data_IF_507678308601
#
_entry.id   IF_507678308601
#
_cell.length_a   1.000
_cell.length_b   1.000
_cell.length_c   1.000
_cell.angle_alpha   90.00
_cell.angle_beta   90.00
_cell.angle_gamma   90.00
#
_symmetry.space_group_name_H-M   'P 1'
#
loop_
_entity.id
_entity.type
_entity.pdbx_description
1 polymer ?
#
# COMPACT_ATOMS: atom_id res chain seq x y z
N UNK A 1 -24.25 19.53 16.64
CA UNK A 1 -23.71 18.67 17.75
C UNK A 1 -22.72 17.56 17.39
N UNK A 2 -21.29 18.08 17.51
CA UNK A 2 -20.39 16.74 16.89
C UNK A 2 -20.77 15.79 18.15
N UNK A 3 -20.92 14.77 18.08
CA UNK A 3 -20.52 13.45 19.19
C UNK A 3 -18.73 13.63 19.28
N UNK A 4 -18.36 13.92 19.90
CA UNK A 4 -16.81 14.07 20.33
C UNK A 4 -16.27 12.78 21.05
N UNK A 5 -15.79 11.99 20.53
CA UNK A 5 -15.42 11.12 21.80
C UNK A 5 -13.93 11.58 22.18
N UNK A 6 -13.89 11.44 23.57
CA UNK A 6 -12.86 11.66 24.43
C UNK A 6 -11.67 10.09 24.49
N UNK A 7 -10.87 10.48 23.91
CA UNK A 7 -9.74 9.30 23.95
C UNK A 7 -9.00 9.21 25.61
N UNK A 8 -9.86 8.17 26.25
CA UNK A 8 -9.24 7.91 27.67
C UNK A 8 -8.21 6.74 27.22
N UNK A 9 -7.23 7.18 26.90
CA UNK A 9 -6.41 5.81 26.80
C UNK A 9 -4.92 6.04 26.96
N UNK A 10 -4.57 5.43 27.84
CA UNK A 10 -2.92 5.56 28.73
C UNK A 10 -2.07 4.81 27.72
N UNK A 11 -2.34 4.41 26.16
CA UNK A 11 -1.36 3.96 25.49
C UNK A 11 -1.25 4.29 24.27
N UNK A 12 -0.84 5.20 24.22
CA UNK A 12 -0.11 5.71 22.70
C UNK A 12 -0.48 5.32 21.24
N UNK A 13 -0.41 3.76 21.36
CA UNK A 13 -0.79 3.59 20.01
C UNK A 13 -2.39 3.47 19.69
N UNK A 14 -3.20 3.12 21.04
CA UNK A 14 -4.74 2.96 21.31
C UNK A 14 -5.01 4.66 20.89
N UNK A 15 -4.40 5.60 21.10
CA UNK A 15 -4.74 6.84 21.24
C UNK A 15 -4.40 7.24 19.66
N UNK A 16 -3.80 6.88 18.94
CA UNK A 16 -2.86 7.57 17.51
C UNK A 16 -3.84 6.73 16.83
N UNK A 17 -4.43 4.73 17.20
CA UNK A 17 -6.05 4.15 16.42
C UNK A 17 -6.72 4.83 16.76
N UNK A 18 -7.30 5.53 17.54
CA UNK A 18 -8.69 5.83 17.53
C UNK A 18 -8.42 7.36 16.91
N UNK A 19 -7.76 8.05 17.06
CA UNK A 19 -7.18 9.78 16.15
C UNK A 19 -7.88 9.24 14.73
N UNK A 20 -7.05 7.94 14.60
CA UNK A 20 -6.75 7.59 12.79
C UNK A 20 -8.62 7.36 12.20
N UNK A 21 -9.52 6.24 13.26
CA UNK A 21 -10.24 6.12 13.03
C UNK A 21 -11.39 7.37 12.75
N UNK A 22 -11.48 8.29 13.92
CA UNK A 22 -12.28 9.52 14.08
C UNK A 22 -11.70 10.47 12.44
N UNK A 23 -10.88 10.38 12.18
CA UNK A 23 -10.27 11.27 11.11
C UNK A 23 -10.74 10.59 9.57
N UNK A 24 -10.65 9.26 9.75
CA UNK A 24 -11.03 8.65 8.77
C UNK A 24 -12.96 8.92 8.25
N UNK A 25 -13.37 8.79 10.00
CA UNK A 25 -14.87 9.38 9.46
C UNK A 25 -15.52 10.61 9.81
N UNK A 26 -14.30 11.76 9.48
CA UNK A 26 -14.39 12.90 9.22
C UNK A 26 -14.69 13.59 10.40
N UNK A 27 -14.09 13.49 11.65
CA UNK A 27 -14.61 13.75 12.82
C UNK A 27 -13.76 14.35 14.07
N UNK A 28 -13.27 14.77 14.93
CA UNK A 28 -12.74 15.06 16.03
C UNK A 28 -12.47 14.59 16.89
N UNK A 29 -11.65 14.34 17.66
CA UNK A 29 -11.49 13.66 18.78
C UNK A 29 -10.42 14.52 20.17
N UNK A 30 -10.92 14.71 21.23
CA UNK A 30 -10.46 15.24 22.18
C UNK A 30 -9.48 14.40 22.69
N UNK A 31 -7.79 15.05 22.92
CA UNK A 31 -6.99 14.42 24.11
C UNK A 31 -7.03 15.08 25.04
N UNK A 32 -7.18 13.61 25.58
CA UNK A 32 -7.40 14.06 27.32
C UNK A 32 -6.26 14.26 28.26
N UNK A 33 -5.05 13.37 28.20
CA UNK A 33 -3.88 14.15 28.24
C UNK A 33 -2.76 13.02 27.00
N UNK A 34 -1.87 14.06 27.12
CA UNK A 34 -0.79 13.74 26.00
C UNK A 34 0.00 12.39 26.23
N UNK A 35 0.10 11.48 25.41
CA UNK A 35 0.56 10.14 25.82
C UNK A 35 2.42 10.25 26.05
N UNK A 36 2.85 9.69 27.03
CA UNK A 36 4.06 9.44 26.98
C UNK A 36 5.08 9.29 25.56
N UNK A 37 5.46 9.52 24.76
CA UNK A 37 6.23 9.44 24.11
C UNK A 37 7.24 8.27 24.37
N UNK A 38 7.82 7.32 23.47
CA UNK A 38 9.09 6.70 23.75
C UNK A 38 9.93 7.40 24.15
N UNK A 39 10.92 7.23 24.65
CA UNK A 39 12.48 7.82 24.59
C UNK A 39 13.03 7.39 23.13
N UNK A 40 13.63 8.46 22.61
CA UNK A 40 14.20 8.32 21.60
C UNK A 40 15.57 8.51 22.11
N UNK A 41 16.94 7.90 21.63
CA UNK A 41 18.26 8.02 21.69
C UNK A 41 18.56 9.20 21.26
N UNK A 42 19.17 10.74 21.94
CA UNK A 42 19.37 11.32 21.24
C UNK A 42 18.99 13.04 21.40
N UNK A 43 17.46 12.83 21.11
CA UNK A 43 16.85 14.21 21.46
C UNK A 43 16.50 14.29 23.08
N UNK A 44 17.04 15.98 23.72
CA UNK A 44 16.44 15.98 25.01
C UNK A 44 15.20 16.18 25.38
N UNK A 45 15.02 15.71 26.31
CA UNK A 45 13.64 15.59 26.89
C UNK A 45 13.31 17.11 27.00
N UNK A 46 11.83 17.83 26.49
CA UNK A 46 11.44 18.98 26.70
C UNK A 46 10.75 19.63 26.01
N UNK A 47 9.29 19.58 25.17
CA UNK A 47 8.57 20.78 25.05
C UNK A 47 8.19 21.21 23.62
N UNK A 48 9.06 21.08 22.65
CA UNK A 48 8.56 21.65 21.49
C UNK A 48 8.24 21.04 20.16
N UNK A 49 8.77 19.59 20.25
CA UNK A 49 8.34 18.62 18.74
C UNK A 49 6.96 17.87 19.30
N UNK A 50 6.66 17.69 20.22
CA UNK A 50 5.21 16.97 19.85
C UNK A 50 4.36 16.71 19.52
N UNK A 51 3.57 18.16 19.33
CA UNK A 51 2.18 18.34 18.59
C UNK A 51 2.35 17.69 17.21
N UNK A 52 3.92 18.26 16.51
CA UNK A 52 4.05 17.87 14.98
C UNK A 52 4.33 16.65 14.76
N UNK A 53 5.11 15.89 15.82
CA UNK A 53 5.19 14.25 15.95
C UNK A 53 4.24 13.53 15.88
N UNK A 54 3.10 13.75 16.75
CA UNK A 54 1.91 13.11 16.81
C UNK A 54 0.89 13.88 15.90
N UNK A 55 0.69 14.69 15.01
CA UNK A 55 0.08 14.72 13.82
C UNK A 55 0.65 14.23 12.44
N UNK A 56 1.71 14.25 12.39
CA UNK A 56 2.37 13.93 11.72
C UNK A 56 2.56 12.02 11.49
N UNK A 57 1.96 11.54 13.25
CA UNK A 57 2.27 10.20 13.43
C UNK A 57 0.78 9.64 12.72
N UNK A 58 -0.32 10.46 13.08
CA UNK A 58 -1.48 10.16 12.83
C UNK A 58 -1.80 10.39 11.02
N UNK A 59 -0.81 11.31 10.44
CA UNK A 59 -0.79 11.59 9.09
C UNK A 59 -3.21 11.86 8.48
N UNK A 60 -2.68 12.81 7.47
CA UNK A 60 -3.58 13.63 6.94
C UNK A 60 -4.50 13.84 7.64
N UNK A 61 -4.10 14.51 9.08
CA UNK A 61 -4.60 15.57 10.27
C UNK A 61 -4.05 16.93 11.29
N UNK A 62 -5.10 17.59 11.48
CA UNK A 62 -4.70 18.81 11.85
C UNK A 62 -4.98 18.25 13.48
N UNK A 63 -3.77 19.20 14.01
CA UNK A 63 -4.37 20.24 16.06
C UNK A 63 -4.31 21.19 15.86
N UNK A 64 -5.41 21.32 16.89
CA UNK A 64 -5.42 23.30 17.54
C UNK A 64 -5.54 22.71 18.75
N UNK A 65 -4.91 23.71 19.37
CA UNK A 65 -4.69 24.14 20.54
C UNK A 65 -6.06 24.58 21.32
N UNK A 66 -6.81 24.05 22.48
CA UNK A 66 -8.24 24.30 22.71
C UNK A 66 -8.31 25.46 23.59
N UNK A 67 -7.22 26.28 23.68
CA UNK A 67 -6.67 27.75 24.34
C UNK A 67 -7.53 28.45 22.97
N UNK A 68 -7.01 28.24 21.48
CA UNK A 68 -8.02 28.96 20.69
C UNK A 68 -8.66 29.00 20.48
N UNK A 69 -9.42 28.02 20.45
CA UNK A 69 -11.00 27.88 20.87
C UNK A 69 -11.83 28.62 21.67
N UNK A 70 -10.99 28.74 22.99
CA UNK A 70 -12.00 29.52 24.15
C UNK A 70 -11.43 30.68 24.20
N UNK A 71 -11.08 31.76 23.43
CA UNK A 71 -11.17 32.88 23.36
C UNK A 71 -9.98 33.29 24.48
N UNK A 72 -9.12 31.94 24.89
CA UNK A 72 -7.81 32.30 25.57
C UNK A 72 -8.53 31.80 27.98
N UNK A 73 -9.72 32.07 27.53
CA UNK A 73 -10.32 31.56 28.41
C UNK A 73 -11.29 30.29 29.08
N UNK A 74 -9.45 29.43 29.37
CA UNK A 74 -9.46 28.09 29.46
C UNK A 74 -10.69 28.06 31.24
N UNK A 75 -11.97 28.43 30.73
CA UNK A 75 -12.53 27.79 32.04
C UNK A 75 -12.76 26.26 31.98
N UNK A 76 -12.63 25.24 33.23
CA UNK A 76 -12.74 24.28 32.96
C UNK A 76 -14.21 23.96 32.47
N UNK A 77 -14.51 23.16 31.05
CA UNK A 77 -15.77 23.27 30.67
C UNK A 77 -16.83 22.32 31.74
N UNK A 78 -18.05 23.28 31.97
CA UNK A 78 -18.53 22.65 33.32
C UNK A 78 -18.98 20.97 33.14
N UNK A 79 -18.95 20.19 31.94
CA UNK A 79 -19.35 19.05 31.91
C UNK A 79 -17.79 18.44 32.10
N UNK A 80 -16.71 18.81 32.12
CA UNK A 80 -15.50 18.17 32.18
C UNK A 80 -14.56 19.12 33.25
N UNK A 81 -15.00 19.20 34.05
CA UNK A 81 -14.00 19.55 35.46
C UNK A 81 -12.86 18.94 36.03
N UNK A 82 -11.70 19.46 35.47
CA UNK A 82 -10.11 19.02 36.41
C UNK A 82 -9.55 18.36 35.34
N UNK A 83 -9.58 18.09 33.96
CA UNK A 83 -8.21 17.69 32.65
C UNK A 83 -8.12 18.64 32.09
N UNK A 84 -6.66 19.02 31.95
CA UNK A 84 -6.39 19.87 30.89
C UNK A 84 -6.38 19.18 29.28
N UNK A 85 -7.22 19.40 28.63
CA UNK A 85 -7.04 18.92 27.27
C UNK A 85 -5.99 19.91 26.51
N UNK A 86 -5.09 19.92 25.88
CA UNK A 86 -4.39 21.09 25.46
C UNK A 86 -4.69 21.25 23.79
N UNK A 87 -5.04 20.37 23.12
CA UNK A 87 -5.16 20.15 21.53
C UNK A 87 -6.57 19.49 21.41
N UNK A 88 -7.42 19.71 20.19
CA UNK A 88 -8.13 18.73 18.93
C UNK A 88 -7.40 18.37 18.20
N UNK A 89 -7.42 16.94 17.93
CA UNK A 89 -7.05 16.82 16.65
C UNK A 89 -8.30 16.02 15.57
N UNK A 90 -7.93 15.75 14.30
CA UNK A 90 -8.86 15.76 13.57
C UNK A 90 -8.79 15.62 12.10
N UNK A 91 -9.54 15.51 11.22
CA UNK A 91 -9.64 16.06 9.53
C UNK A 91 -9.50 17.59 9.86
N UNK A 92 -8.49 17.95 8.55
CA UNK A 92 -8.02 19.33 8.54
C UNK A 92 -8.97 19.93 8.33
N UNK A 93 -9.92 19.58 7.45
CA UNK A 93 -11.88 19.87 6.68
C UNK A 93 -12.19 20.59 8.31
N UNK A 94 -12.85 19.52 9.15
CA UNK A 94 -13.76 19.77 10.14
C UNK A 94 -12.64 20.62 10.90
N UNK A 95 -11.39 20.76 11.30
CA UNK A 95 -10.77 21.37 12.24
C UNK A 95 -11.32 23.00 11.93
N UNK A 96 -11.01 22.94 10.25
CA UNK A 96 -11.19 24.06 9.38
C UNK A 96 -12.31 24.88 9.97
N UNK A 97 -13.80 24.14 9.63
CA UNK A 97 -14.77 24.29 9.54
C UNK A 97 -14.77 24.99 11.41
N UNK A 98 -14.48 24.18 12.35
CA UNK A 98 -14.78 24.70 13.15
C UNK A 98 -14.00 25.77 14.13
N UNK A 99 -12.74 26.10 13.24
CA UNK A 99 -11.76 27.16 13.83
C UNK A 99 -12.77 28.58 13.46
N UNK A 100 -13.29 28.64 12.06
CA UNK A 100 -14.23 29.39 11.38
C UNK A 100 -15.07 29.94 11.78
N UNK A 101 -15.86 29.10 12.82
CA UNK A 101 -16.99 29.56 13.50
C UNK A 101 -16.32 30.51 14.92
N UNK A 102 -14.82 30.76 15.26
CA UNK A 102 -14.39 31.35 15.97
C UNK A 102 -13.42 32.10 15.89
N UNK A 103 -12.95 32.37 14.40
CA UNK A 103 -12.04 32.86 14.18
C UNK A 103 -12.36 33.22 12.33
N UNK A 104 -11.46 34.16 11.90
CA UNK A 104 -11.35 34.45 10.72
C UNK A 104 -10.25 33.59 9.98
N UNK A 105 -11.20 32.85 8.82
CA UNK A 105 -10.13 31.82 7.90
C UNK A 105 -8.74 32.01 7.81
N UNK A 106 -8.11 33.12 7.48
CA UNK A 106 -6.85 33.13 7.81
C UNK A 106 -5.61 32.97 9.13
N UNK A 107 -6.54 33.19 10.06
CA UNK A 107 -5.96 33.25 11.63
C UNK A 107 -6.54 31.47 11.71
N UNK A 108 -7.28 31.02 10.99
CA UNK A 108 -7.60 29.79 11.42
C UNK A 108 -6.78 28.52 10.91
N UNK A 109 -6.18 29.23 9.86
CA UNK A 109 -4.84 28.36 9.04
C UNK A 109 -3.63 28.50 9.88
N UNK A 110 -3.02 29.27 10.33
CA UNK A 110 -2.34 29.62 11.19
C UNK A 110 -2.14 29.02 12.26
N UNK A 111 -3.16 28.79 12.98
CA UNK A 111 -3.43 28.52 14.42
C UNK A 111 -3.32 26.77 14.28
N UNK A 112 -3.43 26.25 13.21
CA UNK A 112 -3.50 24.36 12.92
C UNK A 112 -2.03 24.20 12.69
N UNK A 113 -1.61 23.15 13.45
CA UNK A 113 -0.44 22.40 13.44
C UNK A 113 -1.18 21.55 11.95
N UNK A 114 -0.45 21.47 10.86
CA UNK A 114 -0.92 19.99 9.74
C UNK A 114 0.10 19.22 9.70
N UNK A 115 -0.46 17.88 9.63
CA UNK A 115 0.40 17.00 8.83
C UNK A 115 1.01 17.27 7.17
N UNK A 116 1.89 16.52 6.73
CA UNK A 116 1.80 16.47 5.77
C UNK A 116 0.73 15.78 4.80
N UNK A 117 0.27 16.27 3.35
CA UNK A 117 -1.10 15.66 2.77
C UNK A 117 -0.23 14.29 2.66
N UNK A 118 -1.17 13.31 2.72
CA UNK A 118 -1.20 11.57 2.44
C UNK A 118 -1.38 11.50 0.96
N UNK A 119 -0.89 11.72 -0.12
CA UNK A 119 -1.09 11.75 -1.70
C UNK A 119 -1.90 10.30 -1.47
N UNK A 120 -3.08 9.96 -2.93
CA UNK A 120 -3.49 8.94 -2.30
C UNK A 120 -3.61 8.27 -3.86
N UNK A 121 -3.09 9.14 -4.80
CA UNK A 121 -3.33 8.94 -6.40
C UNK A 121 -1.73 9.01 -7.13
N UNK A 122 -0.91 8.00 -7.71
CA UNK A 122 0.13 8.22 -8.48
C UNK A 122 0.16 7.58 -10.07
N UNK A 123 -1.12 7.80 -10.08
CA UNK A 123 -1.68 7.38 -12.04
C UNK A 123 -0.82 8.66 -12.73
N UNK A 124 0.19 9.45 -12.39
CA UNK A 124 0.19 10.90 -13.94
C UNK A 124 1.42 10.30 -13.44
N UNK A 125 2.06 9.24 -12.99
CA UNK A 125 3.53 9.07 -12.80
C UNK A 125 3.72 7.37 -13.75
N UNK A 126 2.64 7.23 -14.38
CA UNK A 126 2.42 5.44 -14.70
C UNK A 126 3.54 5.28 -15.74
N UNK A 127 3.93 6.38 -16.54
CA UNK A 127 4.95 6.56 -17.51
C UNK A 127 5.89 6.10 -16.68
N UNK A 128 7.03 6.56 -16.08
CA UNK A 128 7.80 5.57 -15.03
C UNK A 128 8.10 3.74 -14.92
N UNK A 129 6.95 2.86 -15.08
CA UNK A 129 6.55 1.60 -14.66
C UNK A 129 5.94 1.03 -15.98
N UNK A 130 5.22 1.89 -17.29
CA UNK A 130 4.37 1.35 -18.36
C UNK A 130 5.74 1.28 -19.41
N UNK A 131 6.72 1.35 -19.55
CA UNK A 131 7.73 1.02 -20.66
C UNK A 131 7.33 -0.36 -20.96
N UNK A 132 6.73 -0.30 -22.44
CA UNK A 132 7.01 -1.65 -23.13
C UNK A 132 8.10 -2.23 -23.70
N UNK A 133 8.58 -3.19 -22.89
CA UNK A 133 9.74 -3.76 -23.47
C UNK A 133 10.13 -4.44 -22.23
N UNK A 134 9.75 -3.94 -20.67
CA UNK A 134 10.25 -4.68 -19.38
C UNK A 134 10.01 -5.90 -18.79
N UNK A 135 9.67 -6.91 -20.51
CA UNK A 135 10.31 -8.15 -19.85
C UNK A 135 11.45 -8.35 -18.90
N UNK A 136 11.68 -8.32 -17.49
CA UNK A 136 12.73 -8.88 -16.57
C UNK A 136 14.25 -9.82 -17.34
N UNK A 137 14.77 -8.91 -18.18
CA UNK A 137 15.55 -9.40 -19.55
C UNK A 137 16.91 -10.10 -18.15
N UNK A 138 17.06 -9.26 -16.82
CA UNK A 138 17.49 -9.41 -15.98
C UNK A 138 17.31 -9.49 -14.32
N UNK A 139 17.63 -10.57 -13.89
CA UNK A 139 17.05 -10.91 -12.61
C UNK A 139 17.75 -9.66 -11.49
N UNK A 140 16.37 -9.65 -10.90
CA UNK A 140 16.58 -8.36 -9.61
C UNK A 140 17.93 -8.63 -8.82
N UNK A 141 18.62 -9.87 -8.54
CA UNK A 141 19.72 -9.83 -7.92
C UNK A 141 21.06 -9.90 -9.02
N UNK A 142 20.92 -9.74 -9.98
CA UNK A 142 22.11 -9.39 -11.02
C UNK A 142 22.22 -7.99 -10.72
N UNK A 143 21.00 -7.17 -11.45
CA UNK A 143 20.67 -5.89 -11.25
C UNK A 143 21.30 -5.20 -9.93
N UNK A 144 20.79 -6.02 -8.81
CA UNK A 144 21.26 -5.61 -7.36
C UNK A 144 22.64 -5.84 -7.20
N UNK A 145 23.29 -6.52 -7.92
CA UNK A 145 24.58 -7.01 -7.78
C UNK A 145 25.42 -5.98 -8.14
N UNK A 146 24.83 -5.31 -9.43
CA UNK A 146 25.65 -4.63 -10.56
C UNK A 146 25.61 -3.11 -9.58
N UNK A 147 24.67 -2.82 -9.31
CA UNK A 147 24.15 -1.18 -9.11
C UNK A 147 25.09 -1.02 -7.69
N UNK A 148 25.48 -2.29 -7.00
CA UNK A 148 26.33 -1.99 -5.17
C UNK A 148 27.83 -1.94 -5.44
N UNK A 149 28.10 -2.11 -7.21
CA UNK A 149 29.44 -1.81 -7.18
C UNK A 149 29.87 -0.62 -7.79
N UNK A 150 31.08 0.32 -7.29
CA UNK A 150 31.70 1.31 -7.54
C UNK A 150 31.70 1.73 -8.27
N UNK A 151 31.41 1.06 -9.87
CA UNK A 151 31.89 1.86 -10.84
C UNK A 151 30.46 2.88 -11.07
N UNK A 152 30.58 3.97 -12.19
CA UNK A 152 29.75 4.73 -12.32
C UNK A 152 29.18 4.23 -13.06
N UNK A 153 27.65 3.67 -13.20
CA UNK A 153 26.30 2.91 -14.11
C UNK A 153 25.38 3.79 -13.54
N UNK A 154 24.58 3.81 -14.60
CA UNK A 154 23.02 4.54 -15.09
C UNK A 154 22.01 4.11 -13.43
N UNK A 155 21.18 5.03 -13.05
CA UNK A 155 20.33 3.97 -12.16
C UNK A 155 21.31 4.12 -10.64
N UNK A 156 22.44 3.92 -10.29
CA UNK A 156 23.26 4.24 -9.53
C UNK A 156 22.48 4.91 -8.12
N UNK A 157 22.89 6.29 -8.40
CA UNK A 157 22.27 7.26 -8.00
C UNK A 157 20.89 6.93 -6.79
N UNK A 158 19.88 6.85 -8.04
CA UNK A 158 18.19 6.34 -7.31
C UNK A 158 18.29 5.13 -7.18
N UNK A 159 19.21 3.94 -6.84
CA UNK A 159 19.23 2.86 -6.25
C UNK A 159 19.56 2.59 -4.58
N UNK A 160 21.08 3.97 -4.66
CA UNK A 160 21.26 4.35 -3.44
C UNK A 160 19.98 5.09 -2.58
N UNK A 161 19.62 6.26 -3.19
CA UNK A 161 18.41 6.88 -2.55
C UNK A 161 17.35 6.24 -1.88
N UNK A 162 16.82 4.97 -3.37
CA UNK A 162 15.65 4.14 -2.47
C UNK A 162 16.21 2.85 -1.28
N UNK A 163 17.59 2.85 -0.97
CA UNK A 163 18.00 2.23 -0.04
C UNK A 163 17.94 3.49 0.43
N UNK A 164 18.45 4.30 1.22
CA UNK A 164 18.56 5.32 2.44
C UNK A 164 17.14 5.93 2.80
N UNK A 165 16.55 6.01 1.74
CA UNK A 165 14.58 6.35 1.85
C UNK A 165 14.01 4.88 2.98
N UNK A 166 14.40 3.55 2.11
CA UNK A 166 13.54 2.90 2.81
C UNK A 166 14.13 2.53 4.60
N UNK A 167 15.76 2.70 4.45
CA UNK A 167 16.42 3.02 5.84
C UNK A 167 15.63 4.19 7.17
N UNK A 168 15.58 5.21 6.76
CA UNK A 168 14.82 6.10 6.95
C UNK A 168 13.29 6.14 7.92
N UNK A 169 12.38 5.10 7.04
CA UNK A 169 11.01 4.82 6.85
C UNK A 169 10.90 3.45 7.87
N UNK A 170 11.91 3.29 7.35
CA UNK A 170 11.82 1.58 8.58
C UNK A 170 12.24 1.72 10.13
N UNK A 171 12.85 3.17 10.34
CA UNK A 171 13.35 3.55 11.79
C UNK A 171 12.14 4.70 12.29
N UNK A 172 10.95 4.65 11.70
CA UNK A 172 9.80 5.44 11.95
C UNK A 172 10.48 6.95 12.01
N UNK A 173 10.69 7.35 10.35
CA UNK A 173 11.05 8.79 10.12
C UNK A 173 10.65 9.08 8.64
N UNK A 174 10.15 10.12 8.62
CA UNK A 174 9.77 10.42 6.73
C UNK A 174 11.19 11.77 6.78
N UNK A 175 11.16 11.41 5.48
CA UNK A 175 12.48 12.31 4.79
C UNK A 175 11.76 13.84 4.55
N UNK A 176 10.51 14.34 4.80
CA UNK A 176 9.97 15.04 4.09
C UNK A 176 10.35 15.67 2.72
N UNK A 177 9.48 15.47 1.74
CA UNK A 177 9.81 16.13 0.27
C UNK A 177 10.81 15.74 -0.21
N UNK A 178 11.37 14.57 -0.45
CA UNK A 178 12.19 13.60 -0.89
C UNK A 178 12.93 14.35 -2.47
N UNK A 179 13.55 15.50 -2.61
CA UNK A 179 13.91 15.50 -3.42
C UNK A 179 15.11 15.16 -4.28
N UNK A 180 15.85 15.13 -5.50
CA UNK A 180 17.35 14.72 -5.72
C UNK A 180 18.00 15.67 -5.05
N UNK A 181 18.00 17.21 -4.94
CA UNK A 181 19.05 17.81 -4.38
C UNK A 181 19.26 17.50 -2.97
N UNK A 182 17.96 16.63 -2.29
CA UNK A 182 18.29 16.50 -0.71
C UNK A 182 19.37 15.17 -0.51
N UNK A 183 19.87 14.86 -1.22
CA UNK A 183 21.01 13.71 -1.51
C UNK A 183 21.97 13.90 -2.01
N UNK A 184 23.04 13.85 -1.26
CA UNK A 184 24.64 13.70 -2.14
C UNK A 184 25.03 12.32 -2.11
N UNK A 185 25.89 11.90 -3.40
CA UNK A 185 26.50 11.03 -3.43
C UNK A 185 27.90 10.86 -2.81
N UNK A 186 28.16 10.18 -1.64
CA UNK A 186 29.77 10.28 -1.53
C UNK A 186 30.53 9.18 -2.12
N UNK A 187 30.96 9.92 -2.94
CA UNK A 187 32.13 9.91 -3.91
C UNK A 187 32.91 8.44 -3.71
N UNK A 188 33.60 8.23 -2.60
CA UNK A 188 33.98 6.94 -1.66
C UNK A 188 33.15 5.53 -1.35
N UNK A 189 32.41 5.87 -0.63
CA UNK A 189 31.46 4.61 -1.00
C UNK A 189 30.45 4.50 -1.84
N UNK A 190 30.32 5.66 -2.38
CA UNK A 190 29.28 5.84 -3.82
C UNK A 190 27.70 5.45 -3.06
N UNK A 191 27.36 5.91 -2.22
CA UNK A 191 26.02 5.90 -1.10
C UNK A 191 25.51 7.09 -1.10
N UNK A 192 23.94 7.22 -1.42
CA UNK A 192 23.74 8.18 -1.49
C UNK A 192 23.36 8.76 0.27
N UNK A 193 23.70 9.73 0.65
CA UNK A 193 23.59 10.14 2.03
C UNK A 193 22.53 11.48 2.01
N UNK A 194 21.46 11.58 2.91
CA UNK A 194 20.69 12.77 3.21
C UNK A 194 21.30 13.81 3.55
N UNK A 195 21.39 14.92 3.06
CA UNK A 195 21.76 16.86 3.06
C UNK A 195 20.15 17.15 3.42
N UNK A 196 19.39 16.92 3.64
CA UNK A 196 17.89 17.77 4.03
C UNK A 196 17.98 17.45 5.62
N UNK A 197 17.20 18.85 5.82
CA UNK A 197 16.91 18.91 7.24
C UNK A 197 15.64 18.68 8.15
N UNK A 198 14.77 18.88 6.79
CA UNK A 198 12.87 18.26 7.42
C UNK A 198 12.51 17.17 7.48
N UNK A 199 13.62 16.40 8.54
CA UNK A 199 13.63 15.01 8.64
C UNK A 199 12.22 15.18 10.02
N UNK A 200 11.00 14.24 9.76
CA UNK A 200 10.35 14.13 10.62
C UNK A 200 10.44 12.91 11.39
N UNK A 201 10.58 12.76 13.04
CA UNK A 201 10.51 11.26 13.72
C UNK A 201 9.35 10.99 13.89
N UNK A 202 8.14 9.87 13.36
CA UNK A 202 7.31 9.09 13.92
C UNK A 202 7.66 8.62 15.09
N UNK A 203 6.08 8.35 15.46
CA UNK A 203 5.81 7.18 16.89
C UNK A 203 6.23 5.47 16.64
N UNK A 204 6.47 4.99 15.26
CA UNK A 204 5.84 4.12 14.61
C UNK A 204 6.57 3.93 13.66
N UNK A 205 6.60 3.01 12.45
CA UNK A 205 6.79 2.81 11.17
C UNK A 205 5.73 3.85 10.73
N UNK A 206 6.33 4.33 9.52
CA UNK A 206 5.04 5.62 8.69
C UNK A 206 4.33 4.73 7.99
N UNK A 207 2.94 4.70 7.87
CA UNK A 207 1.77 4.09 7.15
C UNK A 207 2.39 3.93 5.96
N UNK A 208 2.34 3.30 4.60
CA UNK A 208 2.51 3.19 3.44
C UNK A 208 1.97 4.57 2.90
N UNK A 209 1.27 4.64 2.67
CA UNK A 209 0.72 6.27 1.73
C UNK A 209 1.51 7.18 2.50
N UNK A 210 2.33 7.17 3.64
CA UNK A 210 3.03 8.51 4.37
C UNK A 210 4.06 8.04 3.70
N UNK A 211 4.92 6.93 3.59
CA UNK A 211 6.17 6.67 2.78
C UNK A 211 5.89 7.11 1.33
N UNK A 212 4.76 6.59 0.66
CA UNK A 212 4.40 6.86 -0.58
C UNK A 212 4.90 7.99 -1.38
N UNK A 213 3.92 9.03 -0.33
CA UNK A 213 3.85 10.64 -0.36
C UNK A 213 5.30 11.32 0.06
N UNK A 214 5.81 10.68 0.34
CA UNK A 214 7.84 11.50 0.73
C UNK A 214 8.23 11.01 -0.60
N UNK A 215 8.31 9.60 -0.73
CA UNK A 215 9.02 9.50 -2.21
C UNK A 215 7.91 10.37 -3.55
N UNK A 216 7.10 10.50 -3.34
CA UNK A 216 6.19 11.22 -4.26
C UNK A 216 7.26 12.33 -4.89
N UNK A 217 7.66 13.40 -4.47
CA UNK A 217 8.56 14.50 -4.50
C UNK A 217 9.66 14.13 -5.80
N UNK A 218 9.93 12.45 -5.56
CA UNK A 218 11.56 12.19 -6.30
C UNK A 218 11.00 12.18 -7.56
N UNK A 219 9.64 11.37 -7.80
CA UNK A 219 8.67 10.67 -8.62
C UNK A 219 9.33 11.04 -10.15
N UNK A 220 8.86 12.78 -10.25
CA UNK A 220 9.10 13.62 -11.35
C UNK A 220 10.26 13.69 -12.10
N UNK A 221 11.22 13.32 -11.65
CA UNK A 221 12.99 13.68 -11.54
C UNK A 221 13.63 12.24 -12.13
N UNK A 222 12.83 11.00 -11.87
CA UNK A 222 13.60 9.97 -12.68
C UNK A 222 12.84 9.61 -13.54
N UNK A 223 13.91 8.61 -14.43
CA UNK A 223 13.14 7.95 -15.68
C UNK A 223 12.97 6.10 -15.24
N UNK A 224 12.40 5.57 -16.27
CA UNK A 224 11.85 4.45 -15.89
C UNK A 224 12.86 3.70 -15.32
N UNK A 225 14.19 3.77 -15.82
CA UNK A 225 15.18 2.82 -15.43
C UNK A 225 15.95 3.68 -13.70
N UNK A 226 16.25 4.49 -13.32
CA UNK A 226 16.29 5.27 -12.25
C UNK A 226 14.57 4.80 -11.07
N UNK A 227 13.92 4.40 -11.86
CA UNK A 227 12.58 3.73 -10.88
C UNK A 227 12.98 2.51 -10.75
N UNK A 228 13.21 1.76 -11.67
CA UNK A 228 13.47 0.16 -11.58
C UNK A 228 14.62 0.24 -10.82
N UNK A 229 15.89 0.84 -10.72
CA UNK A 229 16.71 0.58 -9.51
C UNK A 229 16.51 1.46 -8.38
N UNK A 230 15.73 2.66 -8.21
CA UNK A 230 15.32 2.66 -6.80
C UNK A 230 14.40 2.05 -6.18
N UNK A 231 13.09 1.17 -6.57
CA UNK A 231 12.77 0.00 -5.99
C UNK A 231 13.46 -0.91 -5.37
N UNK A 232 14.76 -1.38 -6.33
CA UNK A 232 15.37 -2.45 -5.89
C UNK A 232 15.93 -2.35 -4.78
N UNK A 233 16.64 -0.98 -4.74
CA UNK A 233 17.15 -0.13 -3.38
C UNK A 233 16.48 -0.02 -2.18
N UNK A 234 14.99 0.26 -2.34
CA UNK A 234 13.88 -0.01 -1.66
C UNK A 234 13.65 -0.82 -0.80
N UNK A 235 13.69 -1.87 -1.80
CA UNK A 235 12.78 -3.30 -1.12
C UNK A 235 14.30 -3.75 -0.19
N UNK A 236 15.80 -3.69 -1.16
CA UNK A 236 16.53 -4.70 -0.43
C UNK A 236 17.04 -3.82 0.93
N UNK A 237 16.10 -2.98 1.41
CA UNK A 237 16.26 -2.84 2.61
C UNK A 237 15.69 -2.53 3.44
N UNK A 238 14.22 -2.96 3.08
CA UNK A 238 12.66 -3.15 3.94
C UNK A 238 12.42 -3.68 3.03
N UNK A 239 12.29 -5.34 3.33
CA UNK A 239 11.21 -5.69 2.08
C UNK A 239 9.90 -5.81 2.65
N UNK A 240 9.34 -5.36 3.94
CA UNK A 240 7.80 -5.36 4.10
C UNK A 240 7.46 -3.32 3.10
N UNK A 241 8.53 -2.72 3.15
CA UNK A 241 8.25 -1.65 1.93
C UNK A 241 7.53 -1.81 0.42
N UNK A 242 7.57 -3.43 0.44
CA UNK A 242 7.27 -4.02 -0.74
C UNK A 242 5.49 -2.96 -0.88
N UNK A 243 4.79 -3.04 0.44
CA UNK A 243 3.50 -2.32 -0.10
C UNK A 243 3.62 -0.87 -0.41
N UNK A 244 4.95 -0.36 0.15
CA UNK A 244 5.08 1.20 -0.68
C UNK A 244 5.23 1.18 -2.01
N UNK A 245 5.63 0.23 -2.45
CA UNK A 245 5.75 0.20 -4.15
C UNK A 245 4.38 -0.11 -4.79
N UNK A 246 3.92 -1.12 -4.32
CA UNK A 246 2.58 -1.75 -3.98
C UNK A 246 1.43 -0.86 -4.54
N UNK A 247 1.41 0.25 -3.37
CA UNK A 247 0.52 1.67 -3.35
C UNK A 247 1.10 2.31 -4.72
N UNK A 248 2.39 2.89 -5.06
CA UNK A 248 2.82 3.93 -5.62
C UNK A 248 2.28 3.42 -7.43
N UNK A 249 2.59 1.86 -7.60
CA UNK A 249 2.29 1.45 -8.96
C UNK A 249 0.94 0.76 -9.27
N UNK A 250 0.63 0.45 -8.32
CA UNK A 250 -0.84 -0.19 -7.97
C UNK A 250 -2.40 -0.02 -7.78
N UNK A 251 -2.04 1.22 -6.31
CA UNK A 251 -2.74 1.92 -5.68
C UNK A 251 -3.19 0.73 -4.72
N UNK A 252 -2.74 0.17 -4.38
CA UNK A 252 -3.38 -1.30 -3.64
C UNK A 252 -3.21 -0.21 -1.93
N UNK A 253 -3.85 0.56 -1.43
CA UNK A 253 -4.00 0.90 -0.16
C UNK A 253 -4.44 -0.31 1.15
N UNK A 254 -4.95 -1.28 0.63
CA UNK A 254 -4.78 -2.37 1.72
C UNK A 254 -3.79 -3.53 2.23
N UNK A 255 -3.34 -3.53 1.14
CA UNK A 255 -2.23 -4.58 1.30
C UNK A 255 -2.48 -6.06 0.22
N UNK A 256 -3.40 -6.05 0.06
CA UNK A 256 -4.13 -7.17 -1.02
C UNK A 256 -2.87 -8.08 -1.26
N UNK A 257 -2.68 -7.15 -2.24
CA UNK A 257 -1.32 -7.41 -3.57
C UNK A 257 0.23 -8.20 -3.08
N UNK A 258 0.45 -7.39 -1.86
CA UNK A 258 1.94 -8.16 -1.06
C UNK A 258 0.83 -9.35 -0.31
N UNK A 259 -0.18 -9.69 -0.18
CA UNK A 259 -0.56 -11.01 0.36
C UNK A 259 -0.76 -12.27 -0.48
N UNK A 260 -1.09 -11.92 -2.04
CA UNK A 260 -1.62 -12.43 -2.89
C UNK A 260 -0.04 -12.88 -3.42
N UNK A 261 0.60 -11.93 -3.58
CA UNK A 261 2.47 -12.50 -3.54
C UNK A 261 2.65 -13.33 -2.98
N UNK A 262 2.68 -13.41 -1.77
CA UNK A 262 2.71 -14.34 -0.57
C UNK A 262 2.18 -15.80 -0.34
N UNK A 263 1.22 -15.93 -1.50
CA UNK A 263 -0.53 -16.52 -1.10
C UNK A 263 -0.66 -17.10 -0.03
N UNK A 264 -0.68 -15.55 1.05
CA UNK A 264 -1.26 -15.70 2.11
C UNK A 264 -2.57 -15.43 2.01
N UNK A 265 -3.72 -16.85 1.53
CA UNK A 265 -4.97 -16.47 1.27
C UNK A 265 -5.51 -16.13 2.10
N UNK A 266 -5.34 -16.56 3.29
CA UNK A 266 -6.12 -15.90 4.89
C UNK A 266 -6.07 -14.33 5.00
N UNK A 267 -4.72 -14.11 4.72
CA UNK A 267 -4.30 -12.42 4.78
C UNK A 267 -5.18 -11.80 3.97
N UNK A 268 -5.18 -12.21 2.37
CA UNK A 268 -5.42 -11.43 1.47
C UNK A 268 -7.26 -11.75 1.30
N UNK A 269 -8.05 -12.67 1.48
CA UNK A 269 -9.16 -12.48 1.49
C UNK A 269 -9.92 -11.57 2.14
N UNK A 270 -9.92 -10.99 3.03
CA UNK A 270 -10.26 -9.47 4.03
C UNK A 270 -9.93 -8.34 3.20
N UNK A 271 -8.73 -8.55 3.23
CA UNK A 271 -8.04 -7.25 2.60
C UNK A 271 -8.57 -6.97 0.80
N UNK A 272 -8.69 -8.21 0.08
CA UNK A 272 -9.51 -8.26 -0.75
C UNK A 272 -11.04 -7.66 -0.75
N UNK A 273 -11.65 -8.25 0.01
CA UNK A 273 -13.20 -7.46 0.32
C UNK A 273 -13.06 -5.99 0.79
N UNK A 274 -12.42 -5.67 1.59
CA UNK A 274 -12.72 -4.45 2.32
C UNK A 274 -11.91 -3.65 0.61
N UNK A 275 -11.25 -3.91 -0.23
CA UNK A 275 -10.60 -3.00 -0.87
C UNK A 275 -11.93 -3.01 -2.15
N UNK A 276 -12.76 -4.02 -2.30
CA UNK A 276 -13.92 -4.17 -2.92
C UNK A 276 -15.10 -3.45 -2.44
N UNK A 277 -15.12 -3.06 -1.71
CA UNK A 277 -16.09 -2.35 -0.52
C UNK A 277 -15.99 -0.81 -0.80
N UNK A 278 -14.42 -0.47 -0.97
CA UNK A 278 -14.28 0.64 -1.02
C UNK A 278 -14.04 1.03 -2.24
N UNK A 279 -14.12 0.51 -3.36
CA UNK A 279 -13.71 0.44 -4.52
C UNK A 279 -14.96 1.42 -4.92
N UNK A 280 -15.02 2.58 -5.70
CA UNK A 280 -16.11 3.34 -6.47
C UNK A 280 -16.51 2.39 -7.42
N UNK A 281 -17.74 2.46 -7.90
CA UNK A 281 -18.92 1.56 -9.07
C UNK A 281 -18.02 2.32 -10.32
N UNK A 282 -17.43 3.49 -10.35
CA UNK A 282 -16.89 3.91 -11.78
C UNK A 282 -15.77 3.05 -11.98
N UNK A 283 -15.09 2.55 -11.57
CA UNK A 283 -13.72 2.17 -11.45
C UNK A 283 -13.94 0.39 -11.48
N UNK A 284 -14.49 0.67 -13.04
CA UNK A 284 -14.61 -1.10 -13.75
C UNK A 284 -13.35 -1.67 -13.54
N UNK A 285 -12.24 -1.58 -14.00
CA UNK A 285 -10.67 -2.16 -14.07
C UNK A 285 -10.22 -2.37 -12.85
N UNK A 286 -10.46 -1.35 -11.66
CA UNK A 286 -9.84 -1.85 -10.55
C UNK A 286 -11.00 -2.98 -9.69
N UNK A 287 -12.35 -2.81 -9.94
CA UNK A 287 -13.28 -3.91 -9.50
C UNK A 287 -13.02 -5.15 -10.35
N UNK A 288 -12.87 -5.05 -11.72
CA UNK A 288 -12.69 -6.43 -12.51
C UNK A 288 -11.32 -7.16 -11.54
N UNK A 289 -10.15 -6.30 -11.59
CA UNK A 289 -9.04 -6.94 -10.72
C UNK A 289 -9.34 -7.65 -9.54
N UNK A 290 -9.97 -6.81 -8.23
CA UNK A 290 -9.95 -7.11 -7.21
C UNK A 290 -10.84 -8.49 -6.97
N UNK A 291 -12.19 -8.47 -7.79
CA UNK A 291 -13.28 -9.56 -8.10
C UNK A 291 -12.61 -11.36 -8.55
N UNK A 292 -11.29 -10.63 -9.73
CA UNK A 292 -10.50 -12.08 -10.06
C UNK A 292 -9.51 -12.54 -8.95
N UNK A 293 -9.37 -11.48 -8.03
CA UNK A 293 -8.26 -11.37 -7.44
C UNK A 293 -8.76 -12.44 -6.40
N UNK A 294 -10.12 -11.80 -5.63
CA UNK A 294 -11.20 -12.63 -4.59
C UNK A 294 -11.68 -13.90 -4.39
N UNK A 295 -11.88 -13.92 -5.96
CA UNK A 295 -12.27 -15.44 -6.30
C UNK A 295 -11.27 -16.63 -6.28
N UNK A 296 -9.47 -16.13 -6.84
CA UNK A 296 -8.63 -17.07 -6.37
C UNK A 296 -8.15 -16.95 -4.82
N UNK A 297 -8.49 -15.82 -4.09
CA UNK A 297 -8.23 -16.25 -2.80
C UNK A 297 -9.32 -17.33 -1.92
N UNK A 298 -10.30 -17.25 -2.01
CA UNK A 298 -11.53 -17.68 -1.94
C UNK A 298 -10.89 -19.37 -2.08
N UNK A 299 -11.08 -19.68 -3.53
CA UNK A 299 -10.68 -20.63 -4.07
C UNK A 299 -9.16 -21.28 -3.24
N UNK A 300 -8.42 -20.95 -2.91
CA UNK A 300 -6.63 -20.97 -2.18
C UNK A 300 -7.42 -21.51 -0.78
N UNK A 301 -8.44 -20.90 -0.11
CA UNK A 301 -9.18 -21.21 1.07
C UNK A 301 -9.77 -22.78 1.62
N UNK A 302 -9.91 -23.22 0.12
CA UNK A 302 -11.28 -24.28 0.09
C UNK A 302 -12.90 -23.59 -0.22
N UNK A 303 -13.12 -22.39 -0.05
CA UNK A 303 -14.73 -21.58 -0.43
C UNK A 303 -14.92 -22.00 -1.46
N UNK A 304 -14.87 -22.77 -2.14
CA UNK A 304 -15.02 -22.90 -3.79
C UNK A 304 -16.29 -22.45 -4.13
N UNK A 305 -17.59 -22.94 -3.04
CA UNK A 305 -19.27 -22.62 -3.56
C UNK A 305 -19.22 -20.76 -3.78
N UNK A 306 -17.81 -19.88 -2.76
CA UNK A 306 -17.93 -18.79 -2.82
C UNK A 306 -16.97 -18.22 -4.39
N UNK A 307 -16.11 -19.01 -4.56
CA UNK A 307 -15.13 -18.52 -5.54
C UNK A 307 -15.80 -18.57 -6.74
N UNK A 308 -16.49 -19.44 -7.18
CA UNK A 308 -17.14 -19.47 -8.38
C UNK A 308 -17.52 -18.28 -8.96
N UNK A 309 -19.00 -18.10 -7.84
CA UNK A 309 -19.41 -16.36 -8.32
C UNK A 309 -18.89 -15.36 -8.83
N UNK A 310 -17.88 -15.42 -7.59
CA UNK A 310 -16.38 -14.23 -7.83
C UNK A 310 -15.90 -14.66 -9.31
N UNK A 311 -15.32 -15.90 -9.76
CA UNK A 311 -14.89 -15.53 -10.76
C UNK A 311 -15.67 -15.50 -12.07
N UNK A 312 -17.13 -15.73 -11.86
CA UNK A 312 -17.79 -15.77 -13.08
C UNK A 312 -18.36 -13.94 -13.25
N UNK A 313 -18.25 -13.56 -12.21
CA UNK A 313 -18.68 -11.98 -11.97
C UNK A 313 -17.37 -11.32 -13.03
N UNK A 314 -16.17 -12.16 -12.38
CA UNK A 314 -15.05 -11.06 -13.01
C UNK A 314 -14.93 -11.25 -14.79
N UNK A 315 -15.21 -12.80 -15.02
CA UNK A 315 -15.47 -12.94 -16.92
C UNK A 315 -16.47 -11.73 -17.14
N UNK A 316 -17.85 -11.53 -16.62
CA UNK A 316 -18.74 -11.52 -16.96
C UNK A 316 -18.56 -9.19 -17.55
N UNK A 317 -17.53 -8.80 -16.05
CA UNK A 317 -17.47 -7.93 -15.86
C UNK A 317 -15.89 -7.52 -17.31
N UNK A 318 -15.27 -8.76 -17.19
CA UNK A 318 -13.96 -9.13 -18.64
C UNK A 318 -14.48 -8.39 -19.78
N UNK A 319 -15.55 -9.28 -20.15
CA UNK A 319 -16.21 -9.32 -21.57
C UNK A 319 -16.14 -7.53 -22.43
N UNK A 320 -16.83 -6.47 -21.06
CA UNK A 320 -16.65 -5.31 -21.67
C UNK A 320 -15.41 -4.17 -21.36
N UNK A 321 -14.32 -4.58 -20.13
CA UNK A 321 -13.86 -3.52 -19.51
C UNK A 321 -12.28 -4.29 -20.03
N UNK A 322 -11.74 -5.31 -20.00
CA UNK A 322 -10.50 -5.80 -21.02
C UNK A 322 -10.76 -6.89 -21.53
N UNK A 323 -11.53 -6.99 -22.88
CA UNK A 323 -11.70 -8.04 -23.47
C UNK A 323 -10.00 -8.85 -23.69
N UNK A 324 -9.19 -8.28 -23.45
CA UNK A 324 -7.51 -8.75 -23.78
C UNK A 324 -7.08 -9.70 -22.35
N UNK A 325 -7.58 -9.57 -21.34
CA UNK A 325 -7.63 -10.20 -20.57
C UNK A 325 -8.55 -11.27 -20.33
N UNK A 326 -9.92 -11.78 -20.70
CA UNK A 326 -10.15 -12.86 -20.97
C UNK A 326 -9.52 -14.41 -20.97
N UNK A 327 -8.26 -14.37 -21.64
CA UNK A 327 -7.57 -15.84 -21.45
C UNK A 327 -7.39 -15.48 -19.67
N UNK A 328 -6.94 -15.09 -19.47
CA UNK A 328 -6.62 -15.27 -17.87
C UNK A 328 -7.89 -15.38 -17.02
N UNK A 329 -8.73 -14.65 -17.16
CA UNK A 329 -10.09 -14.50 -16.44
C UNK A 329 -10.81 -15.93 -16.49
N UNK A 330 -10.89 -16.44 -17.87
CA UNK A 330 -11.72 -17.56 -18.16
C UNK A 330 -10.48 -19.01 -17.22
N UNK A 331 -9.02 -18.79 -17.19
CA UNK A 331 -8.59 -19.44 -16.59
C UNK A 331 -8.48 -19.87 -15.37
N UNK A 332 -8.61 -18.60 -14.38
CA UNK A 332 -8.96 -18.65 -13.43
C UNK A 332 -10.18 -19.19 -12.72
N UNK A 333 -11.16 -18.89 -13.93
CA UNK A 333 -12.73 -19.38 -13.65
C UNK A 333 -12.75 -20.52 -13.71
N UNK A 334 -12.38 -21.25 -14.86
CA UNK A 334 -12.05 -22.61 -15.05
C UNK A 334 -11.22 -23.59 -13.43
N UNK A 335 -10.08 -22.69 -13.02
CA UNK A 335 -9.47 -23.64 -11.72
C UNK A 335 -10.70 -23.38 -10.93
N UNK A 336 -11.18 -22.13 -10.59
CA UNK A 336 -12.31 -22.14 -9.75
C UNK A 336 -13.81 -23.33 -9.88
N UNK A 337 -13.55 -23.26 -11.19
CA UNK A 337 -14.58 -24.67 -11.59
C UNK A 337 -14.49 -25.89 -11.28
N UNK A 338 -13.23 -26.27 -11.33
CA UNK A 338 -12.29 -27.65 -11.37
C UNK A 338 -12.21 -28.22 -9.85
N UNK A 339 -12.19 -27.23 -8.72
CA UNK A 339 -11.77 -27.37 -7.22
C UNK A 339 -13.13 -27.27 -6.69
N UNK A 340 -14.38 -26.84 -7.20
CA UNK A 340 -15.88 -26.63 -6.82
C UNK A 340 -16.23 -27.99 -7.30
N UNK A 341 -15.23 -29.14 -7.73
CA UNK A 341 -15.70 -30.40 -8.63
C UNK A 341 -16.84 -30.13 -10.17
N UNK A 342 -16.89 -29.15 -10.21
CA UNK A 342 -17.81 -28.40 -11.45
C UNK A 342 -16.93 -29.04 -12.68
N UNK A 343 -16.73 -30.42 -13.12
CA UNK A 343 -15.46 -30.88 -14.02
C UNK A 343 -16.26 -30.31 -15.26
N UNK A 344 -17.50 -30.85 -15.75
CA UNK A 344 -17.83 -30.44 -17.20
C UNK A 344 -17.78 -29.11 -17.54
N UNK A 345 -18.41 -28.12 -16.51
CA UNK A 345 -17.97 -26.83 -17.10
C UNK A 345 -16.82 -26.18 -16.51
N UNK A 346 -15.64 -26.51 -16.32
CA UNK A 346 -14.34 -26.40 -16.18
C UNK A 346 -14.19 -27.21 -17.49
N UNK A 347 -14.43 -28.45 -18.16
CA UNK A 347 -13.68 -28.73 -19.34
C UNK A 347 -14.19 -27.66 -20.62
N UNK A 348 -15.82 -27.43 -20.31
CA UNK A 348 -15.72 -26.42 -21.60
C UNK A 348 -15.00 -24.97 -21.49
N UNK A 349 -14.60 -24.91 -20.45
CA UNK A 349 -13.76 -23.47 -20.56
C UNK A 349 -12.61 -23.37 -21.12
N UNK A 350 -12.05 -24.62 -20.51
CA UNK A 350 -10.61 -24.66 -21.11
C UNK A 350 -9.99 -25.29 -22.46
N UNK A 351 -11.39 -26.16 -23.02
CA UNK A 351 -11.55 -26.24 -24.78
C UNK A 351 -11.34 -25.39 -25.06
N UNK A 352 -12.56 -23.80 -24.80
CA UNK A 352 -12.40 -22.82 -25.50
C UNK A 352 -11.15 -22.00 -25.23
N UNK A 353 -10.69 -22.17 -24.39
CA UNK A 353 -8.75 -21.12 -24.19
C UNK A 353 -8.22 -22.28 -24.90
N UNK A 354 -7.88 -23.34 -25.43
CA UNK A 354 -7.13 -24.36 -25.94
C UNK A 354 -7.18 -24.36 -27.48
N UNK A 355 -8.63 -24.04 -28.01
CA UNK A 355 -9.18 -23.61 -29.38
C UNK A 355 -8.96 -21.86 -29.97
N UNK A 356 -8.65 -21.20 -28.73
CA UNK A 356 -8.64 -19.25 -29.16
C UNK A 356 -7.36 -19.11 -29.41
N UNK A 357 -7.21 -17.90 -29.45
CA UNK A 357 -5.91 -17.36 -29.92
C UNK A 357 -5.47 -16.82 -28.90
N UNK A 358 -3.95 -17.41 -28.45
CA UNK A 358 -4.00 -17.81 -26.87
C UNK A 358 -2.23 -17.41 -27.07
N UNK A 359 -1.72 -17.46 -25.76
CA UNK A 359 -0.32 -17.84 -25.56
C UNK A 359 0.30 -19.24 -25.43
N UNK A 360 0.95 -19.66 -26.55
CA UNK A 360 2.07 -21.26 -25.42
C UNK A 360 1.97 -21.45 -24.00
N UNK A 361 2.34 -20.97 -23.21
CA UNK A 361 2.46 -20.82 -22.08
C UNK A 361 0.52 -20.76 -21.56
N UNK A 362 -0.02 -20.34 -22.03
CA UNK A 362 -1.33 -20.20 -21.18
C UNK A 362 -2.35 -21.67 -21.87
N UNK A 363 -1.85 -21.56 -22.86
CA UNK A 363 -2.71 -23.21 -23.60
C UNK A 363 -2.02 -24.29 -23.08
N UNK A 364 -0.73 -24.17 -22.70
CA UNK A 364 -0.07 -25.82 -22.44
C UNK A 364 -0.87 -25.40 -20.66
N UNK A 365 -0.76 -24.64 -19.84
CA UNK A 365 -1.09 -24.45 -18.44
C UNK A 365 -3.23 -24.89 -19.00
N UNK A 366 -3.82 -24.47 -19.36
CA UNK A 366 -5.02 -25.08 -19.75
C UNK A 366 -5.19 -26.39 -20.24
N UNK A 367 -4.08 -26.94 -21.19
CA UNK A 367 -3.97 -28.43 -21.47
C UNK A 367 -3.58 -29.31 -19.94
N UNK A 368 -2.59 -28.83 -19.46
CA UNK A 368 -2.55 -29.48 -17.68
C UNK A 368 -3.73 -29.71 -17.05
N UNK A 369 -4.39 -28.38 -17.27
CA UNK A 369 -5.68 -28.51 -16.06
C UNK A 369 -6.81 -29.69 -16.41
N UNK A 370 -7.17 -29.45 -17.76
CA UNK A 370 -7.75 -30.53 -18.65
C UNK A 370 -7.38 -31.61 -18.66
N UNK A 371 -6.17 -32.67 -18.57
CA UNK A 371 -5.43 -33.71 -18.62
C UNK A 371 -6.07 -34.19 -17.04
N UNK A 372 -5.77 -33.13 -16.16
CA UNK A 372 -5.79 -32.99 -14.81
C UNK A 372 -7.40 -33.41 -13.92
N UNK A 373 -8.30 -32.97 -14.63
CA UNK A 373 -9.95 -33.22 -14.64
C UNK A 373 -10.31 -34.44 -15.08
N UNK A 374 -9.83 -35.19 -15.89
CA UNK A 374 -9.85 -36.59 -16.38
C UNK A 374 -9.10 -37.14 -15.98
N UNK A 375 -7.96 -37.46 -15.64
CA UNK A 375 -7.25 -38.38 -14.81
C UNK A 375 -7.85 -39.37 -14.11
N UNK A 376 -7.76 -40.85 -14.10
CA UNK A 376 -8.33 -41.74 -14.04
C UNK A 376 -7.85 -41.93 -12.43
N UNK A 377 -7.06 -41.52 -12.35
CA UNK A 377 -6.13 -41.73 -10.90
C UNK A 377 -6.21 -40.38 -10.04
N UNK A 378 -6.81 -39.76 -9.79
CA UNK A 378 -7.08 -38.28 -8.83
C UNK A 378 -6.32 -38.45 -7.78
N UNK A 379 -4.62 -38.44 -7.55
CA UNK A 379 -3.99 -38.07 -6.35
C UNK A 379 -4.41 -36.42 -6.02
N UNK A 380 -4.71 -36.39 -4.59
CA UNK A 380 -5.36 -35.20 -4.10
C UNK A 380 -4.62 -33.90 -4.39
N UNK A 381 -4.27 -34.12 -5.29
CA UNK A 381 -3.32 -32.72 -6.41
C UNK A 381 -3.59 -33.15 -7.99
N UNK A 382 -4.65 -33.37 -8.20
CA UNK A 382 -5.20 -33.04 -9.98
C UNK A 382 -4.71 -31.38 -10.00
N UNK A 383 -5.06 -30.19 -9.23
CA UNK A 383 -4.49 -28.81 -10.28
C UNK A 383 -2.93 -28.62 -9.85
N UNK A 384 -2.47 -27.87 -10.71
CA UNK A 384 -1.36 -28.30 -11.14
C UNK A 384 -0.76 -26.85 -9.32
N UNK A 385 0.70 -27.04 -8.93
CA UNK A 385 0.91 -26.54 -7.82
C UNK A 385 1.67 -24.71 -8.08
N UNK A 386 1.10 -25.18 -9.78
CA UNK A 386 2.43 -23.84 -9.84
C UNK A 386 1.18 -22.69 -9.85
N UNK A 387 2.28 -21.35 -9.30
CA UNK A 387 1.43 -20.34 -8.61
C UNK A 387 0.45 -19.73 -10.05
N UNK A 388 -1.26 -19.75 -10.01
CA UNK A 388 -2.02 -18.61 -10.72
C UNK A 388 -1.29 -17.61 -10.86
N UNK A 389 -1.54 -16.83 -11.48
CA UNK A 389 -1.16 -15.53 -11.81
C UNK A 389 -2.29 -14.77 -11.63
N UNK A 390 -2.25 -13.52 -10.74
CA UNK A 390 -3.37 -12.60 -10.20
C UNK A 390 -3.20 -11.10 -11.18
N UNK A 391 -4.35 -10.43 -11.18
CA UNK A 391 -4.73 -9.27 -11.61
C UNK A 391 -3.64 -8.38 -10.65
N UNK A 392 -3.07 -7.08 -12.08
CA UNK A 392 -2.89 -5.72 -11.29
C UNK A 392 -3.43 -4.74 -11.81
N UNK A 393 -4.05 -3.55 -11.35
CA UNK A 393 -4.12 -2.32 -12.25
C UNK A 393 -3.34 -1.56 -11.85
N UNK A 394 -2.36 -1.71 -12.99
CA UNK A 394 -1.06 -0.70 -13.32
C UNK A 394 -1.23 0.99 -14.56
N UNK A 395 -1.45 1.79 -13.43
CA UNK A 395 -2.01 2.87 -14.38
C UNK A 395 -3.84 2.82 -14.60
N UNK A 396 -4.11 3.16 -16.13
CA UNK A 396 -5.00 2.91 -16.66
C UNK A 396 -5.18 1.52 -17.21
N UNK A 397 -3.72 0.32 -17.30
CA UNK A 397 -4.37 -0.34 -17.58
C UNK A 397 -3.90 -1.37 -16.88
N UNK A 398 -4.63 -3.19 -16.87
CA UNK A 398 -4.76 -4.38 -16.10
C UNK A 398 -3.27 -4.86 -16.86
N UNK A 399 -3.02 -5.49 -15.70
CA UNK A 399 -1.29 -6.58 -15.81
C UNK A 399 -1.79 -7.57 -15.15
N UNK A 400 -1.24 -8.31 -15.89
CA UNK A 400 -0.85 -10.10 -15.31
C UNK A 400 0.65 -9.87 -14.47
N UNK A 401 0.19 -10.40 -13.16
CA UNK A 401 1.72 -10.21 -12.52
C UNK A 401 1.90 -12.20 -12.05
N UNK A 402 2.78 -12.40 -12.23
CA UNK A 402 3.34 -13.93 -11.71
C UNK A 402 4.18 -14.01 -10.67
N UNK A 403 3.38 -14.32 -9.53
CA UNK A 403 3.61 -15.14 -8.28
C UNK A 403 4.61 -15.48 -8.01
N UNK A 404 5.87 -14.39 -7.44
CA UNK A 404 6.88 -15.33 -7.14
C UNK A 404 7.29 -16.48 -6.78
N UNK A 405 8.31 -17.59 -7.44
CA UNK A 405 8.25 -18.96 -6.23
C UNK A 405 8.66 -18.61 -5.03
N UNK A 406 7.95 -19.64 -4.27
CA UNK A 406 7.93 -19.55 -2.31
C UNK A 406 9.54 -19.14 -1.97
N UNK A 407 10.36 -17.85 -1.49
CA UNK A 407 11.23 -18.00 -1.17
C UNK A 407 12.08 -18.78 -0.82
N UNK A 408 13.01 -19.13 -0.56
CA UNK A 408 13.63 -20.61 0.00
C UNK A 408 13.55 -20.67 1.42
N UNK A 409 13.73 -20.86 2.16
CA UNK A 409 13.24 -20.91 3.37
C UNK A 409 14.89 -20.59 3.87
N UNK A 410 14.61 -19.64 4.84
CA UNK A 410 15.93 -18.92 5.38
C UNK A 410 16.98 -20.10 6.02
N UNK A 411 17.79 -19.89 5.70
CA UNK A 411 19.00 -20.89 6.04
C UNK A 411 18.36 -20.87 7.92
N UNK A 412 18.26 -22.01 8.61
CA UNK A 412 18.01 -22.37 10.24
C UNK A 412 19.45 -21.87 10.40
N UNK A 413 19.52 -20.68 10.79
CA UNK A 413 20.64 -20.31 11.30
C UNK A 413 20.93 -21.12 12.75
N UNK A 414 22.09 -21.94 12.61
CA UNK A 414 22.78 -22.80 13.42
C UNK A 414 23.69 -22.03 14.27
#
# INVERSE_FOLDING_TARGET
MLDVPVADTARLEDFLSAARRVRDEGGIVLARECPELPEWSGTPRGSLDLLPTLVESVGDCGAVPLAVLADGDLRPWPWLPGTVFPFVLGCPEALGRLLAEHRPAVAADRLMFRSRPVRRDFLEFAALWMVEGDTEAEPPQAVHARLSRPQEEEGRRAFHIGRTLAHVHRRGALHGAARPDSFHVDARRGVAVMVDHDIRLLTHVPAVGQCASDIASLLPSLTPADWRAFRLGYRSMWPEGDRVIDYLEYGDTTGWMHSMNRRDWAGSHPLLERALDGCPEADAPLRLCLLANLGQALSGLGHHDLAVPEAEAAVALGEHVAPEMRPVLDLLHAFALLRAERKEDAARVLVGLIAGPRTPAMRNLAVRALDAAYATHPGPMAVPPDPLPFLARHGARLTVIQPSASPPEPPLVG
#
